data_IF_860172219777
#
_entry.id   IF_860172219777
#
_cell.length_a   1.000
_cell.length_b   1.000
_cell.length_c   1.000
_cell.angle_alpha   90.00
_cell.angle_beta   90.00
_cell.angle_gamma   90.00
#
_symmetry.space_group_name_H-M   'P 1'
#
loop_
_entity.id
_entity.type
_entity.pdbx_description
1 polymer ?
#
# COMPACT_ATOMS: atom_id res chain seq x y z
N UNK A 1 -9.97 16.44 44.07
CA UNK A 1 -8.70 15.46 43.47
C UNK A 1 -7.63 16.62 43.16
N UNK A 2 -6.37 16.20 43.07
CA UNK A 2 -5.53 16.54 43.13
C UNK A 2 -4.88 17.53 41.27
N UNK A 3 -5.10 18.86 41.06
CA UNK A 3 -4.76 19.15 40.19
C UNK A 3 -3.06 18.44 39.46
N UNK A 4 -2.62 18.05 40.17
CA UNK A 4 -1.17 17.53 39.52
C UNK A 4 -1.37 16.07 38.94
N UNK A 5 -2.46 14.90 39.45
CA UNK A 5 -2.82 14.06 39.07
C UNK A 5 -3.47 13.71 37.42
N UNK A 6 -4.24 15.33 37.51
CA UNK A 6 -5.05 15.37 36.05
C UNK A 6 -4.20 15.92 35.15
N UNK A 7 -3.31 16.75 35.58
CA UNK A 7 -1.92 17.22 34.46
C UNK A 7 -1.25 15.64 33.85
N UNK A 8 -0.77 14.77 34.77
CA UNK A 8 -0.08 13.82 34.32
C UNK A 8 -0.77 12.97 34.11
N UNK A 9 -2.17 12.16 34.12
CA UNK A 9 -3.11 11.64 33.15
C UNK A 9 -3.09 12.15 31.81
N UNK A 10 -3.50 13.50 31.72
CA UNK A 10 -3.52 14.24 30.24
C UNK A 10 -2.32 14.50 29.24
N UNK A 11 -1.06 14.56 29.99
CA UNK A 11 0.41 13.90 29.79
C UNK A 11 0.55 12.95 29.11
N UNK A 12 0.23 11.63 29.90
CA UNK A 12 0.15 10.62 29.52
C UNK A 12 -0.44 9.84 28.43
N UNK A 13 -1.35 10.71 28.32
CA UNK A 13 -2.34 10.27 27.26
C UNK A 13 -2.31 10.70 25.68
N UNK A 14 -1.73 11.93 25.78
CA UNK A 14 -1.24 12.08 24.67
C UNK A 14 0.07 11.76 23.84
N UNK A 15 1.13 10.80 25.00
CA UNK A 15 2.52 10.27 24.44
C UNK A 15 2.10 9.32 24.35
N UNK A 16 0.82 8.31 24.59
CA UNK A 16 0.45 7.32 24.17
C UNK A 16 -0.18 7.10 22.43
N UNK A 17 -1.17 9.03 22.25
CA UNK A 17 -1.33 8.76 20.91
C UNK A 17 -0.19 9.25 20.00
N UNK A 18 0.94 9.58 20.35
CA UNK A 18 2.00 9.98 19.33
C UNK A 18 3.06 8.97 19.42
N UNK A 19 3.05 8.18 19.87
CA UNK A 19 4.14 6.44 20.29
C UNK A 19 3.98 5.32 18.99
N UNK A 20 2.49 5.83 18.40
CA UNK A 20 2.15 4.48 17.42
C UNK A 20 2.50 4.84 15.73
N UNK A 21 3.01 5.99 15.35
CA UNK A 21 3.20 6.53 13.68
C UNK A 21 4.26 6.86 13.32
N UNK A 22 5.16 6.48 13.60
CA UNK A 22 6.92 6.64 13.54
C UNK A 22 7.52 5.58 13.11
N UNK A 23 7.14 4.68 13.25
CA UNK A 23 8.33 3.59 12.90
C UNK A 23 7.54 2.88 11.65
N UNK A 24 8.56 3.16 10.74
CA UNK A 24 8.80 3.34 9.43
C UNK A 24 9.48 2.01 9.18
N UNK A 25 10.04 1.07 9.75
CA UNK A 25 10.62 -0.14 9.69
C UNK A 25 9.41 -1.17 9.38
N UNK A 26 9.68 -2.01 8.46
CA UNK A 26 9.04 -3.45 7.83
C UNK A 26 9.68 -4.64 8.55
N UNK A 27 8.81 -5.17 9.00
CA UNK A 27 9.65 -6.39 9.64
C UNK A 27 8.55 -7.61 8.90
N UNK A 28 9.50 -8.47 8.43
CA UNK A 28 8.61 -9.82 7.86
C UNK A 28 9.58 -10.45 6.68
N UNK A 29 8.44 -11.67 5.72
CA UNK A 29 9.29 -12.19 4.74
C UNK A 29 10.35 -10.93 3.73
N UNK A 30 10.96 -11.18 3.42
CA UNK A 30 11.36 -10.40 2.57
C UNK A 30 12.34 -10.49 1.18
N UNK A 31 11.76 -9.52 -0.17
CA UNK A 31 12.08 -10.14 -1.70
C UNK A 31 12.49 -8.49 -1.95
N UNK A 32 13.81 -8.57 -2.79
CA UNK A 32 14.42 -7.49 -3.12
C UNK A 32 14.88 -6.99 -4.45
N UNK A 33 15.01 -6.38 -4.92
CA UNK A 33 15.33 -5.72 -6.55
C UNK A 33 13.93 -5.97 -7.34
N UNK A 34 12.75 -6.14 -6.29
CA UNK A 34 11.27 -5.93 -7.21
C UNK A 34 11.00 -4.85 -7.84
N UNK A 35 10.37 -4.98 -8.98
CA UNK A 35 10.35 -3.82 -10.19
C UNK A 35 9.18 -3.66 -9.18
N UNK A 36 8.84 -2.66 -9.01
CA UNK A 36 7.12 -1.77 -8.74
C UNK A 36 7.16 -0.77 -9.96
N UNK A 37 6.10 -1.53 -10.85
CA UNK A 37 5.05 -0.13 -11.53
C UNK A 37 3.66 0.31 -10.92
N UNK A 38 3.30 1.55 -11.63
CA UNK A 38 1.55 1.89 -11.50
C UNK A 38 0.67 1.49 -12.57
N UNK A 39 -0.20 1.55 -12.09
CA UNK A 39 -1.87 1.58 -12.36
C UNK A 39 -2.62 1.99 -12.21
N UNK A 40 -3.66 2.72 -13.21
CA UNK A 40 -4.58 3.29 -12.54
C UNK A 40 -6.06 2.48 -13.18
N UNK A 41 -7.09 3.31 -12.62
CA UNK A 41 -8.35 2.63 -12.86
C UNK A 41 -9.15 3.06 -13.99
N UNK A 42 -9.43 2.16 -14.83
CA UNK A 42 -10.02 2.85 -16.02
C UNK A 42 -11.31 2.77 -15.77
N UNK A 43 -11.95 3.49 -15.93
CA UNK A 43 -13.56 3.73 -15.42
C UNK A 43 -14.48 3.95 -16.65
N UNK A 44 -13.82 3.90 -17.34
CA UNK A 44 -14.42 4.15 -19.34
C UNK A 44 -14.83 2.95 -19.88
N UNK A 45 -13.55 2.02 -19.68
CA UNK A 45 -13.92 0.85 -20.46
C UNK A 45 -13.90 -0.44 -19.82
N UNK A 46 -15.34 -0.40 -19.06
CA UNK A 46 -16.14 -1.69 -18.32
C UNK A 46 -15.42 -2.35 -18.37
N UNK A 47 -15.79 -3.14 -20.02
CA UNK A 47 -15.72 -4.68 -20.62
C UNK A 47 -13.93 -5.40 -21.01
N UNK A 48 -13.36 -4.78 -20.71
CA UNK A 48 -11.13 -5.26 -20.46
C UNK A 48 -10.91 -4.84 -18.63
N UNK A 49 -10.94 -6.22 -18.48
CA UNK A 49 -9.91 -6.18 -17.03
C UNK A 49 -10.26 -5.33 -15.76
N UNK A 50 -11.95 -5.73 -15.63
CA UNK A 50 -12.14 -5.01 -14.43
C UNK A 50 -12.60 -3.43 -14.38
N UNK A 51 -11.81 -2.90 -15.12
CA UNK A 51 -10.75 -1.60 -15.43
C UNK A 51 -11.21 -0.87 -13.74
N UNK A 52 -11.80 -0.81 -12.53
CA UNK A 52 -12.06 -0.26 -11.66
C UNK A 52 -11.81 -0.68 -9.95
N UNK A 53 -11.92 -2.34 -10.55
CA UNK A 53 -12.52 -3.27 -9.41
C UNK A 53 -11.24 -4.28 -9.53
N UNK A 54 -10.70 -5.19 -8.36
CA UNK A 54 -9.51 -6.19 -8.18
C UNK A 54 -10.33 -7.19 -8.65
N UNK A 55 -9.41 -8.10 -8.42
CA UNK A 55 -9.65 -9.41 -8.80
C UNK A 55 -10.82 -10.32 -8.04
N UNK A 56 -11.42 -9.54 -7.09
CA UNK A 56 -12.76 -9.76 -5.96
C UNK A 56 -14.13 -8.98 -6.61
N UNK A 57 -14.01 -7.96 -7.53
CA UNK A 57 -14.43 -7.32 -7.99
C UNK A 57 -15.27 -6.26 -7.04
N UNK A 58 -14.07 -5.90 -6.34
CA UNK A 58 -13.88 -4.71 -4.98
C UNK A 58 -13.61 -3.69 -5.39
N UNK A 59 -14.16 -2.18 -5.43
CA UNK A 59 -13.32 -1.04 -6.23
C UNK A 59 -11.70 -1.04 -5.67
N UNK A 60 -10.94 -0.90 -6.61
CA UNK A 60 -9.68 -0.23 -6.27
C UNK A 60 -9.35 0.42 -4.90
N UNK A 61 -8.09 0.65 -4.82
CA UNK A 61 -7.93 1.89 -3.63
C UNK A 61 -6.33 2.13 -4.16
N UNK A 62 -6.51 3.36 -4.10
CA UNK A 62 -5.20 3.83 -4.70
C UNK A 62 -4.56 4.74 -3.52
N UNK A 63 -3.27 4.77 -4.03
CA UNK A 63 -2.04 5.33 -3.06
C UNK A 63 -2.81 6.65 -2.95
N UNK A 64 -3.10 8.04 -3.59
CA UNK A 64 -4.05 9.30 -3.48
C UNK A 64 -4.73 9.01 -2.16
N UNK A 65 -5.75 7.95 -2.87
CA UNK A 65 -6.82 7.72 -1.94
C UNK A 65 -6.36 7.36 -0.20
N UNK A 66 -5.46 6.72 -0.11
CA UNK A 66 -4.56 6.51 1.42
C UNK A 66 -4.04 7.59 1.86
N UNK A 67 -3.52 8.43 1.00
CA UNK A 67 -2.50 9.79 1.58
C UNK A 67 -3.04 10.66 1.80
N UNK A 68 -4.70 10.84 1.05
CA UNK A 68 -5.92 11.73 1.41
C UNK A 68 -6.75 11.46 2.56
N UNK A 69 -6.06 10.46 3.49
CA UNK A 69 -7.14 9.53 4.71
C UNK A 69 -8.58 9.12 3.66
N UNK A 70 -8.62 8.78 2.96
CA UNK A 70 -10.27 8.18 2.29
C UNK A 70 -9.86 6.66 1.76
N UNK A 71 -9.17 5.80 1.84
CA UNK A 71 -9.21 4.72 2.60
C UNK A 71 -7.88 4.19 3.45
N UNK A 72 -8.15 2.74 3.65
CA UNK A 72 -7.10 2.23 5.24
C UNK A 72 -6.33 1.24 4.45
N UNK A 73 -6.10 1.54 2.75
CA UNK A 73 -5.23 0.71 2.29
C UNK A 73 -5.07 0.85 0.87
N UNK A 74 -3.58 0.21 0.42
CA UNK A 74 -3.41 0.58 -1.57
C UNK A 74 -3.72 -0.21 -1.66
N UNK A 75 -4.49 -0.62 -2.78
CA UNK A 75 -4.56 -1.75 -3.71
C UNK A 75 -3.41 -2.71 -3.98
N UNK A 76 -2.52 -3.65 -3.77
CA UNK A 76 -1.33 -4.56 -4.82
C UNK A 76 -1.72 -5.52 -5.54
N UNK A 77 -1.29 -5.45 -6.93
CA UNK A 77 -1.09 -6.11 -8.25
C UNK A 77 -0.09 -7.26 -7.66
N UNK A 78 -0.12 -8.47 -7.78
CA UNK A 78 0.83 -9.60 -8.01
C UNK A 78 0.37 -10.36 -8.60
N UNK A 79 1.45 -11.36 -8.66
CA UNK A 79 1.76 -12.79 -9.18
C UNK A 79 0.20 -13.54 -9.20
N UNK A 80 -0.61 -14.31 -9.94
CA UNK A 80 -1.45 -14.92 -8.86
C UNK A 80 -1.08 -16.54 -8.99
N UNK A 81 0.21 -16.64 -9.75
CA UNK A 81 0.51 -17.99 -9.55
C UNK A 81 0.97 -18.03 -7.88
N UNK A 82 1.62 -17.13 -7.49
CA UNK A 82 2.10 -17.19 -5.88
C UNK A 82 0.89 -17.66 -5.01
N UNK A 83 -0.39 -18.03 -5.29
CA UNK A 83 -1.13 -18.35 -4.66
C UNK A 83 -1.82 -17.78 -2.80
N UNK A 84 -0.76 -16.17 -3.29
CA UNK A 84 -1.10 -14.94 -2.13
C UNK A 84 -2.37 -15.12 -1.75
N UNK A 85 -2.74 -14.99 -0.15
CA UNK A 85 -4.32 -15.01 0.28
C UNK A 85 -4.88 -13.82 -0.05
N UNK A 86 -6.01 -13.05 -0.36
CA UNK A 86 -6.76 -12.15 -1.27
C UNK A 86 -6.39 -11.19 0.44
N UNK A 87 -5.89 -9.90 0.19
CA UNK A 87 -5.90 -8.77 1.27
C UNK A 87 -4.57 -9.18 2.57
N UNK A 88 -3.38 -10.17 1.87
CA UNK A 88 -1.62 -10.17 2.61
C UNK A 88 -1.75 -8.85 2.39
N UNK A 89 -1.28 -8.39 3.66
CA UNK A 89 -0.46 -7.25 4.23
C UNK A 89 1.37 -6.71 3.32
N UNK A 90 1.19 -5.67 2.82
CA UNK A 90 3.28 -5.59 1.85
C UNK A 90 3.65 -4.20 2.62
N UNK A 91 4.25 -4.28 2.95
CA UNK A 91 5.27 -3.10 3.90
C UNK A 91 6.54 -2.88 2.33
N UNK A 92 6.67 -1.52 1.84
CA UNK A 92 7.72 -1.02 1.30
C UNK A 92 8.02 0.00 1.69
N UNK A 93 9.36 -0.39 2.18
CA UNK A 93 9.98 0.79 3.32
C UNK A 93 10.83 2.02 2.05
N UNK A 94 10.50 2.11 0.96
CA UNK A 94 11.35 2.92 -0.12
C UNK A 94 10.13 3.82 0.22
N UNK A 95 8.62 3.61 0.14
CA UNK A 95 7.10 4.29 0.00
C UNK A 95 7.42 5.08 1.29
N UNK A 96 7.52 4.05 2.62
CA UNK A 96 7.10 4.94 3.46
C UNK A 96 8.19 5.93 4.07
N UNK A 97 9.32 5.87 3.72
CA UNK A 97 10.29 6.75 3.83
C UNK A 97 10.13 8.22 3.09
N UNK A 98 9.74 7.56 2.07
CA UNK A 98 9.34 8.82 1.07
C UNK A 98 8.27 10.04 1.44
N UNK A 99 7.00 9.25 1.42
CA UNK A 99 5.45 9.85 2.12
C UNK A 99 6.08 10.19 3.34
N UNK A 100 6.44 9.32 4.50
CA UNK A 100 6.59 10.30 5.85
C UNK A 100 5.91 9.55 6.70
N UNK A 101 5.30 8.29 6.05
CA UNK A 101 4.64 7.44 7.35
C UNK A 101 4.25 6.28 6.16
N UNK A 102 3.66 5.18 7.48
CA UNK A 102 3.19 3.90 6.66
C UNK A 102 2.75 3.36 5.82
N UNK A 103 2.94 3.10 4.56
CA UNK A 103 1.93 2.82 3.81
C UNK A 103 1.50 1.53 4.01
N UNK A 104 -0.13 1.37 4.04
CA UNK A 104 -0.44 0.02 3.97
C UNK A 104 -1.09 -0.78 2.99
N UNK A 105 -0.52 -1.70 2.46
CA UNK A 105 -0.14 -1.98 1.14
C UNK A 105 -1.24 -3.51 1.29
N UNK A 106 -2.20 -3.49 0.29
CA UNK A 106 -2.69 -5.22 0.15
C UNK A 106 -2.63 -5.75 -0.85
N UNK A 107 -1.75 -7.27 -1.28
CA UNK A 107 -2.33 -8.17 -2.19
C UNK A 107 -3.85 -8.31 -2.50
N UNK A 108 -4.33 -7.71 -3.30
CA UNK A 108 -5.82 -8.08 -4.15
C UNK A 108 -6.27 -8.11 -5.29
N UNK A 109 -5.41 -7.66 -6.50
CA UNK A 109 -5.48 -7.62 -7.62
C UNK A 109 -4.20 -8.28 -8.35
N UNK A 110 -4.16 -8.39 -9.75
CA UNK A 110 -3.53 -9.43 -10.72
C UNK A 110 -3.99 -8.90 -11.80
N UNK A 111 -3.17 -9.03 -12.77
CA UNK A 111 -3.22 -8.49 -14.35
C UNK A 111 -2.85 -9.69 -15.47
N UNK A 112 -2.95 -9.74 -16.30
CA UNK A 112 -2.07 -10.89 -17.50
C UNK A 112 -0.62 -10.85 -17.43
N UNK A 113 -0.33 -9.34 -17.36
CA UNK A 113 1.39 -8.99 -17.36
C UNK A 113 1.67 -8.93 -16.01
N UNK A 114 1.57 -9.25 -14.79
CA UNK A 114 2.32 -10.04 -13.95
C UNK A 114 1.92 -11.44 -13.55
N UNK A 115 1.32 -12.17 -14.59
CA UNK A 115 1.50 -13.81 -14.48
C UNK A 115 2.79 -14.31 -15.23
N UNK A 116 3.19 -15.35 -14.12
CA UNK A 116 4.68 -16.02 -13.89
C UNK A 116 5.80 -14.98 -13.63
N UNK A 117 5.73 -13.71 -13.08
CA UNK A 117 6.53 -13.18 -12.87
C UNK A 117 7.18 -12.90 -11.23
N UNK A 118 6.36 -13.92 -10.27
CA UNK A 118 6.59 -14.58 -8.90
C UNK A 118 6.90 -13.35 -8.17
N UNK A 119 7.93 -13.08 -7.03
CA UNK A 119 7.89 -11.76 -6.39
C UNK A 119 9.19 -10.99 -7.01
N UNK A 120 9.30 -11.11 -8.21
CA UNK A 120 10.22 -9.67 -9.19
C UNK A 120 9.41 -8.62 -9.48
N UNK A 121 7.93 -8.91 -9.88
CA UNK A 121 7.26 -7.49 -10.12
C UNK A 121 5.89 -7.39 -9.23
N UNK A 122 5.63 -6.01 -8.61
CA UNK A 122 4.60 -5.92 -7.79
C UNK A 122 3.65 -4.78 -8.71
N UNK A 123 2.49 -4.27 -8.70
CA UNK A 123 1.83 -2.98 -9.59
C UNK A 123 0.97 -2.73 -8.70
N UNK A 124 1.53 -1.06 -7.93
CA UNK A 124 0.65 0.24 -6.81
C UNK A 124 -0.36 0.35 -7.85
N UNK A 125 -1.83 0.52 -7.51
CA UNK A 125 -2.64 1.29 -7.79
C UNK A 125 -2.43 3.06 -7.42
N UNK A 126 -2.66 3.58 -8.59
CA UNK A 126 -2.33 4.88 -8.03
C UNK A 126 -3.75 6.02 -8.93
N UNK A 127 -4.11 6.93 -8.95
CA UNK A 127 -5.68 7.63 -9.12
C UNK A 127 -5.44 8.02 -10.38
N UNK A 128 -4.36 8.63 -11.27
CA UNK A 128 -4.41 8.79 -12.64
C UNK A 128 -3.60 8.89 -13.48
N UNK A 129 -3.63 8.59 -14.86
CA UNK A 129 -2.67 8.48 -15.58
C UNK A 129 -1.17 8.82 -15.70
N UNK A 130 -1.83 10.90 -14.96
CA UNK A 130 -0.50 11.46 -14.77
C UNK A 130 0.40 10.91 -13.32
N UNK A 131 -0.13 10.13 -12.40
CA UNK A 131 0.38 10.02 -11.19
C UNK A 131 0.85 8.61 -11.70
N UNK A 132 0.69 7.77 -12.69
CA UNK A 132 1.66 6.51 -13.00
C UNK A 132 2.45 6.90 -13.59
N UNK A 133 3.08 8.42 -14.32
CA UNK A 133 4.25 8.31 -14.33
C UNK A 133 5.36 8.87 -12.72
N UNK A 134 4.75 8.96 -11.95
CA UNK A 134 5.57 9.14 -10.67
C UNK A 134 7.11 8.17 -10.99
N UNK A 135 7.88 8.46 -10.40
CA UNK A 135 9.80 7.80 -10.58
C UNK A 135 9.32 7.52 -9.24
N UNK A 136 8.42 7.70 -8.40
CA UNK A 136 8.59 6.97 -6.81
C UNK A 136 7.79 5.49 -6.98
N UNK A 137 6.99 5.41 -7.88
CA UNK A 137 5.91 4.15 -8.20
C UNK A 137 6.12 3.77 -9.06
N UNK A 138 7.30 3.91 -9.50
CA UNK A 138 8.44 3.17 -10.89
C UNK A 138 9.82 2.60 -10.53
N UNK A 139 10.13 1.86 -10.18
CA UNK A 139 11.59 1.91 -9.68
C UNK A 139 11.86 0.33 -8.89
N UNK A 140 12.74 -0.01 -8.69
CA UNK A 140 13.12 -0.90 -8.12
C UNK A 140 12.99 -0.58 -6.38
N UNK A 141 12.45 -1.88 -6.13
CA UNK A 141 11.96 -1.96 -4.25
C UNK A 141 11.97 -3.21 -3.79
N UNK A 142 11.92 -2.84 -2.33
CA UNK A 142 11.81 -3.76 -1.33
C UNK A 142 10.64 -4.54 -0.82
N UNK A 143 10.13 -5.13 -1.36
CA UNK A 143 8.99 -5.86 -0.53
C UNK A 143 8.66 -6.87 0.91
N UNK A 144 8.31 -6.25 1.79
CA UNK A 144 8.49 -7.36 3.31
C UNK A 144 6.59 -7.16 3.55
N UNK A 145 6.56 -8.90 3.56
CA UNK A 145 5.34 -9.19 3.78
C UNK A 145 5.67 -9.47 5.26
N UNK A 146 4.23 -8.54 6.01
CA UNK A 146 3.64 -8.64 7.62
C UNK A 146 2.56 -9.26 8.00
#
# INVERSE_FOLDING_TARGET
MNPLVIIAFVISSVYALFDNDLDLTCIGKTFRNVTLTAYYPDYINLDNEYGFQDKQGRKLKTLQDYLDDRSNYVTLGMDEQLGIPYGTKVCIPELNKHFGHRIRLEVRDTSFDLYGLGYNRADICVRTEIDSYDITVNRLITLVFV
#
